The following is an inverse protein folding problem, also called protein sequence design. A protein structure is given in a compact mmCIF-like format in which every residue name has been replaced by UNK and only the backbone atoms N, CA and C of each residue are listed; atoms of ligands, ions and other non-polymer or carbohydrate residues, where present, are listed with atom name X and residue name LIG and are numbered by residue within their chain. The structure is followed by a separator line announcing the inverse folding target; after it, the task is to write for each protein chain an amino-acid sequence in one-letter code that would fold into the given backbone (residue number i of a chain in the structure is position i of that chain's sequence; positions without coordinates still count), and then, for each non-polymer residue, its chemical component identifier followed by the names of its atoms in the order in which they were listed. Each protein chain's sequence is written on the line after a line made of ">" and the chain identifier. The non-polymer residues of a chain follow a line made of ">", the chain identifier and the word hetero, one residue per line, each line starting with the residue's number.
data_IF_465834046514
#
_entry.id   IF_465834046514
#
_cell.length_a   1.000
_cell.length_b   1.000
_cell.length_c   1.000
_cell.angle_alpha   90.00
_cell.angle_beta   90.00
_cell.angle_gamma   90.00
#
_symmetry.space_group_name_H-M   'P 1'
#
loop_
_entity.id
_entity.type
_entity.pdbx_description
1 polymer ?
#
# COMPACT_ATOMS: atom_id res chain seq x y z
N UNK A 1 17.53 -8.45 0.74
CA UNK A 1 16.98 -7.63 2.78
C UNK A 1 17.84 -8.06 3.45
N UNK A 2 18.11 -9.30 4.12
CA UNK A 2 19.46 -9.05 5.11
C UNK A 2 20.60 -8.43 4.71
N UNK A 3 21.33 -8.65 3.60
CA UNK A 3 22.49 -7.96 2.74
C UNK A 3 22.29 -6.50 2.61
N UNK A 4 20.95 -6.20 2.94
CA UNK A 4 20.98 -4.44 3.37
C UNK A 4 20.32 -3.95 4.13
N UNK A 5 20.22 -4.49 5.58
CA UNK A 5 19.14 -4.01 6.69
C UNK A 5 19.82 -4.65 8.03
N UNK A 6 20.10 -3.83 9.09
CA UNK A 6 20.91 -4.26 10.27
C UNK A 6 19.63 -5.25 11.30
N UNK A 7 18.53 -5.50 11.20
CA UNK A 7 17.44 -5.89 11.16
C UNK A 7 17.00 -6.23 10.34
N UNK A 8 16.17 -7.70 10.36
CA UNK A 8 15.11 -7.73 9.36
C UNK A 8 14.30 -8.77 10.52
N UNK A 9 12.86 -8.63 10.41
CA UNK A 9 11.70 -8.51 10.88
C UNK A 9 10.76 -9.50 9.68
N UNK A 10 10.18 -10.78 9.80
CA UNK A 10 9.60 -11.82 8.77
C UNK A 10 8.06 -11.96 9.71
N UNK A 11 7.31 -11.38 9.17
CA UNK A 11 5.92 -11.71 9.25
C UNK A 11 4.95 -12.28 8.27
N UNK A 12 4.35 -13.60 8.99
CA UNK A 12 3.31 -14.44 8.39
C UNK A 12 1.97 -14.51 8.36
N UNK A 13 0.91 -13.80 8.12
CA UNK A 13 -0.22 -14.21 8.53
C UNK A 13 -0.97 -15.58 9.17
N UNK A 14 -0.25 -16.65 8.38
CA UNK A 14 -0.55 -17.86 9.16
C UNK A 14 0.78 -18.57 9.91
N UNK A 15 1.76 -17.97 10.61
CA UNK A 15 2.93 -18.05 11.36
C UNK A 15 3.91 -19.29 10.83
N UNK A 16 3.38 -19.48 9.42
CA UNK A 16 4.70 -20.09 8.88
C UNK A 16 6.40 -19.81 8.70
N UNK A 17 6.21 -18.95 9.37
CA UNK A 17 7.74 -18.18 9.54
C UNK A 17 7.48 -16.80 9.94
N UNK A 18 8.36 -16.49 11.16
CA UNK A 18 9.01 -15.28 11.84
C UNK A 18 7.68 -15.25 12.62
N UNK A 19 7.26 -14.05 13.02
CA UNK A 19 5.93 -13.77 13.52
C UNK A 19 4.51 -13.93 12.81
N UNK A 20 4.03 -15.02 14.05
CA UNK A 20 2.33 -15.16 13.45
C UNK A 20 2.01 -13.61 13.89
N UNK A 21 1.06 -12.74 12.73
CA UNK A 21 0.22 -11.42 12.74
C UNK A 21 0.98 -10.51 11.43
N UNK A 22 0.99 -9.48 11.71
CA UNK A 22 0.91 -8.51 10.67
C UNK A 22 2.04 -7.84 10.82
N UNK A 23 2.54 -7.17 9.78
CA UNK A 23 3.87 -6.04 9.95
C UNK A 23 3.48 -4.95 10.94
N UNK A 24 2.15 -4.56 11.09
CA UNK A 24 1.63 -3.80 12.21
C UNK A 24 2.52 -4.33 13.59
N UNK A 25 1.94 -5.04 14.09
CA UNK A 25 2.33 -5.88 15.63
C UNK A 25 3.86 -5.43 15.29
N UNK A 26 4.34 -5.67 14.54
CA UNK A 26 6.18 -6.09 14.78
C UNK A 26 6.30 -4.33 15.25
N UNK A 27 5.93 -3.40 14.30
CA UNK A 27 5.95 -1.85 14.39
C UNK A 27 5.43 -1.19 15.65
N UNK A 28 4.66 -1.25 15.65
CA UNK A 28 3.81 -1.32 17.16
C UNK A 28 5.13 -1.88 18.48
N UNK A 29 5.40 -2.82 18.27
CA UNK A 29 6.20 -3.48 19.51
C UNK A 29 7.55 -2.63 19.75
N UNK A 30 8.24 -2.51 18.63
CA UNK A 30 9.30 -1.53 18.45
C UNK A 30 9.13 -0.15 19.51
N UNK A 31 8.02 0.42 18.59
CA UNK A 31 7.63 1.97 19.08
C UNK A 31 7.21 1.71 20.67
N UNK A 32 6.64 1.12 20.75
CA UNK A 32 6.21 0.72 22.12
C UNK A 32 7.55 0.65 23.46
N UNK A 33 8.63 -0.30 22.66
CA UNK A 33 9.73 -0.77 23.13
C UNK A 33 10.92 0.29 23.66
N UNK A 34 10.16 1.45 22.74
CA UNK A 34 10.91 2.66 23.34
C UNK A 34 12.41 2.68 22.11
N UNK A 35 11.62 2.29 21.08
CA UNK A 35 13.05 1.79 19.81
C UNK A 35 12.90 3.20 18.93
N UNK A 36 14.72 3.99 19.29
CA UNK A 36 14.10 5.36 18.08
C UNK A 36 13.86 4.95 16.88
N UNK A 37 12.85 5.29 16.16
CA UNK A 37 12.35 5.22 14.65
C UNK A 37 12.15 6.66 14.23
N UNK A 38 12.89 7.38 13.24
CA UNK A 38 13.00 8.90 12.50
C UNK A 38 12.44 9.07 11.60
N UNK A 39 11.91 7.93 10.77
CA UNK A 39 11.10 7.38 9.79
C UNK A 39 10.47 5.91 9.85
N UNK A 40 9.40 5.83 9.18
CA UNK A 40 8.93 4.56 8.10
C UNK A 40 8.24 4.77 7.00
N UNK A 41 9.10 3.87 6.45
CA UNK A 41 8.35 3.91 4.30
C UNK A 41 7.39 2.52 4.16
N UNK A 42 6.21 2.84 4.21
CA UNK A 42 5.71 1.29 4.17
C UNK A 42 5.25 1.50 2.41
N UNK A 43 5.32 -0.10 1.76
CA UNK A 43 4.96 -0.41 0.41
C UNK A 43 4.13 -1.53 0.44
N UNK A 44 2.78 -1.83 0.14
CA UNK A 44 2.19 -2.76 0.05
C UNK A 44 0.69 -2.02 -0.12
N UNK A 45 -0.10 -3.49 0.72
CA UNK A 45 -1.92 -2.96 -0.15
C UNK A 45 -2.20 -1.74 0.80
N UNK A 46 -3.33 -0.75 0.52
CA UNK A 46 -3.53 -0.20 1.06
C UNK A 46 -4.20 0.06 2.16
N UNK A 47 -4.68 -1.36 2.33
CA UNK A 47 -5.15 -1.54 3.74
C UNK A 47 -3.97 -1.41 4.60
N UNK A 48 -2.79 -1.81 4.40
CA UNK A 48 -1.91 -2.43 5.34
C UNK A 48 -0.98 -0.62 5.49
N UNK A 49 -1.02 -0.38 4.47
CA UNK A 49 -0.51 1.60 4.11
C UNK A 49 -1.01 2.17 5.50
N UNK A 50 -2.60 1.80 5.43
CA UNK A 50 -3.32 2.80 6.15
C UNK A 50 -3.49 2.10 7.50
N UNK A 51 -3.16 1.10 7.81
CA UNK A 51 -2.67 0.66 8.87
C UNK A 51 -1.43 0.93 10.16
N UNK A 52 -0.89 0.74 9.21
CA UNK A 52 0.76 1.32 9.61
C UNK A 52 0.75 3.18 9.75
N UNK A 53 0.09 4.00 8.66
CA UNK A 53 -0.13 5.16 9.36
C UNK A 53 -0.84 5.15 10.70
N UNK A 54 -2.01 4.57 10.80
CA UNK A 54 -2.62 4.53 12.48
C UNK A 54 -1.63 4.36 13.10
N UNK A 55 -0.58 2.93 13.14
CA UNK A 55 0.39 3.34 14.60
C UNK A 55 1.48 3.95 14.50
N UNK A 56 1.94 4.33 13.75
CA UNK A 56 2.46 5.30 13.94
C UNK A 56 2.18 6.96 13.98
N UNK A 57 0.90 7.48 14.12
CA UNK A 57 0.49 8.54 14.28
C UNK A 57 0.68 8.79 15.54
N UNK A 58 0.40 8.00 16.64
CA UNK A 58 0.82 8.59 17.88
C UNK A 58 1.93 8.53 18.47
N UNK A 59 2.72 8.06 18.20
CA UNK A 59 4.04 8.40 18.38
C UNK A 59 4.94 9.24 17.83
N UNK A 60 4.22 10.06 16.67
CA UNK A 60 4.53 11.07 16.02
C UNK A 60 5.79 10.36 15.00
N UNK A 61 5.90 9.55 14.34
CA UNK A 61 6.95 8.84 13.54
C UNK A 61 6.48 9.34 12.00
N UNK A 62 7.65 10.04 11.70
CA UNK A 62 7.24 10.56 9.97
C UNK A 62 7.15 9.51 8.91
N UNK A 63 6.12 9.50 9.02
CA UNK A 63 5.43 7.62 7.60
C UNK A 63 5.44 8.32 6.31
N UNK A 64 5.83 7.87 5.65
CA UNK A 64 6.02 7.59 3.83
C UNK A 64 5.33 6.17 3.55
N UNK A 65 4.43 6.40 2.36
CA UNK A 65 3.74 5.63 1.53
C UNK A 65 3.69 6.14 0.33
N UNK A 66 4.49 4.46 -0.30
CA UNK A 66 3.96 4.27 -1.87
C UNK A 66 2.68 4.11 -2.15
N UNK A 67 2.24 4.70 -2.65
CA UNK A 67 0.73 4.84 -3.50
C UNK A 67 0.89 3.84 -4.59
N UNK A 68 -0.23 2.97 -4.78
CA UNK A 68 -0.16 2.10 -6.19
C UNK A 68 -1.96 2.74 -6.66
N UNK A 69 -2.24 3.72 -7.03
CA UNK A 69 -3.53 3.87 -7.79
C UNK A 69 -3.31 3.43 -8.74
N UNK A 70 -4.70 3.55 -9.90
CA UNK A 70 -4.80 3.09 -10.95
C UNK A 70 -3.90 4.36 -11.99
N UNK A 71 -3.06 4.11 -12.75
CA UNK A 71 -2.65 4.25 -13.79
C UNK A 71 -2.38 4.03 -15.08
N UNK A 72 -2.82 5.06 -15.74
CA UNK A 72 -2.50 4.89 -17.50
C UNK A 72 -1.72 5.57 -18.54
N UNK A 73 -1.31 7.02 -18.04
CA UNK A 73 -0.31 7.18 -18.95
C UNK A 73 0.75 7.84 -18.52
N UNK A 74 0.82 7.61 -17.14
CA UNK A 74 2.23 7.48 -15.90
C UNK A 74 3.33 8.96 -16.28
N UNK A 75 2.28 9.76 -16.65
CA UNK A 75 3.67 11.13 -17.15
C UNK A 75 2.77 12.76 -16.78
N UNK A 76 1.44 12.40 -16.20
CA UNK A 76 0.61 13.12 -15.54
C UNK A 76 -0.33 13.98 -16.67
N UNK A 77 -0.52 13.35 -17.59
CA UNK A 77 -2.01 14.01 -18.90
C UNK A 77 -3.14 13.65 -18.41
N UNK A 78 -3.77 12.49 -17.63
CA UNK A 78 -5.00 11.75 -18.00
C UNK A 78 -5.61 12.07 -16.55
N UNK A 79 -4.50 12.19 -15.41
CA UNK A 79 -5.17 12.47 -14.06
C UNK A 79 -5.70 10.79 -13.38
N UNK A 80 -5.63 9.77 -14.03
CA UNK A 80 -6.40 8.71 -13.76
C UNK A 80 -5.61 8.06 -12.18
N UNK A 81 -4.53 8.60 -12.04
CA UNK A 81 -3.57 8.05 -10.82
C UNK A 81 -3.72 9.24 -9.78
N UNK A 82 -5.09 10.18 -9.76
CA UNK A 82 -5.18 11.22 -8.67
C UNK A 82 -5.85 10.49 -7.01
N UNK A 83 -4.97 11.14 -6.22
CA UNK A 83 -5.02 10.98 -4.97
C UNK A 83 -5.57 11.95 -4.46
N UNK A 84 -5.92 12.18 -3.21
CA UNK A 84 -6.60 13.39 -1.84
C UNK A 84 -5.56 13.61 -0.93
N UNK A 85 -4.59 14.68 -1.04
CA UNK A 85 -3.34 13.96 0.27
C UNK A 85 -3.37 15.77 0.72
N UNK A 86 -3.64 15.74 2.02
CA UNK A 86 -3.75 17.16 2.57
C UNK A 86 -5.00 17.79 2.20
N UNK A 87 -5.87 17.59 2.00
CA UNK A 87 -7.04 18.26 1.26
C UNK A 87 -6.58 18.80 -0.26
N UNK A 88 -5.75 18.30 -0.99
CA UNK A 88 -5.06 18.37 -2.09
C UNK A 88 -5.31 17.63 -3.14
N UNK A 89 -5.68 17.68 -4.17
CA UNK A 89 -5.49 16.55 -5.66
C UNK A 89 -3.94 16.46 -5.85
N UNK A 90 -3.50 15.77 -5.82
CA UNK A 90 -2.17 15.30 -6.27
C UNK A 90 -2.37 14.26 -7.51
N UNK A 91 -1.22 13.95 -8.58
CA UNK A 91 -1.24 12.92 -9.37
C UNK A 91 0.18 11.85 -9.04
N UNK A 92 -0.28 10.81 -8.33
CA UNK A 92 0.63 9.94 -7.95
C UNK A 92 2.03 9.32 -8.86
N UNK A 93 1.65 9.42 -10.67
CA UNK A 93 2.97 9.06 -11.23
C UNK A 93 3.67 10.71 -11.57
N UNK A 94 3.36 11.74 -10.63
CA UNK A 94 4.10 12.84 -11.11
C UNK A 94 4.59 13.98 -10.05
N UNK A 95 3.73 13.58 -9.06
CA UNK A 95 3.52 14.28 -7.88
C UNK A 95 4.43 13.43 -6.50
N UNK A 96 4.13 12.24 -6.77
CA UNK A 96 4.16 11.06 -5.70
C UNK A 96 5.74 10.03 -6.40
N UNK A 97 5.20 8.73 -6.54
CA UNK A 97 4.39 8.26 -5.46
C UNK A 97 4.26 8.01 -4.37
N UNK A 98 5.52 8.91 -3.44
CA UNK A 98 5.58 8.77 -2.15
C UNK A 98 5.01 9.86 -1.47
N UNK A 99 4.29 9.60 -0.66
CA UNK A 99 3.39 10.85 -0.11
C UNK A 99 3.31 10.76 1.68
N UNK A 100 3.07 11.59 2.31
CA UNK A 100 3.05 11.48 3.93
C UNK A 100 1.74 10.88 4.04
N UNK A 101 1.90 9.60 4.68
CA UNK A 101 0.68 9.16 5.07
C UNK A 101 0.07 9.16 6.14
N UNK A 102 0.97 10.08 6.63
CA UNK A 102 -0.72 11.00 7.74
C UNK A 102 -1.84 11.96 7.01
N UNK A 103 -1.41 12.21 5.77
CA UNK A 103 -2.20 13.17 4.80
C UNK A 103 -3.04 12.70 4.23
N UNK A 104 -2.70 11.33 3.80
CA UNK A 104 -3.66 10.31 2.77
C UNK A 104 -5.04 10.33 2.91
N UNK A 105 -5.80 10.15 1.97
CA UNK A 105 -7.28 9.89 2.24
C UNK A 105 -7.41 8.23 1.66
N UNK A 106 -7.17 7.55 2.15
CA UNK A 106 -7.01 5.70 1.74
C UNK A 106 -8.48 5.52 1.53
N UNK A 107 -9.34 6.29 2.10
CA UNK A 107 -11.19 6.09 1.44
C UNK A 107 -11.16 5.98 0.39
N UNK A 108 -10.30 6.96 -0.21
CA UNK A 108 -10.68 7.64 -1.55
C UNK A 108 -9.82 7.25 -2.53
N UNK A 109 -8.81 6.41 -2.04
CA UNK A 109 -7.96 5.51 -2.93
C UNK A 109 -8.53 4.50 -3.14
N UNK A 110 -9.29 3.53 -1.92
CA UNK A 110 -9.03 2.14 -2.07
C UNK A 110 -10.83 1.93 -3.09
N UNK A 111 -11.59 2.99 -2.61
CA UNK A 111 -12.65 3.32 -3.94
C UNK A 111 -12.85 3.32 -5.10
N UNK A 112 -11.52 4.01 -5.59
CA UNK A 112 -10.64 4.01 -6.73
C UNK A 112 -10.45 3.01 -7.50
N UNK A 113 -9.41 2.17 -6.46
CA UNK A 113 -8.90 1.05 -6.74
C UNK A 113 -9.88 -0.02 -7.29
N UNK A 114 -11.13 0.10 -6.51
CA UNK A 114 -12.01 -0.81 -6.71
C UNK A 114 -13.15 -0.44 -8.16
N UNK A 115 -12.98 0.75 -9.09
CA UNK A 115 -13.95 0.49 -10.03
C UNK A 115 -13.83 0.01 -11.42
N UNK A 116 -12.40 -0.98 -11.54
CA UNK A 116 -12.79 -1.62 -12.63
C UNK A 116 -12.77 -3.32 -12.32
N UNK A 117 -12.93 -3.19 -10.99
CA UNK A 117 -13.39 -4.98 -10.41
C UNK A 117 -14.15 -5.59 -11.81
N UNK A 118 -15.29 -5.11 -12.06
CA UNK A 118 -16.54 -6.31 -12.90
C UNK A 118 -15.21 -6.22 -14.18
N UNK A 119 -14.64 -5.44 -14.69
CA UNK A 119 -13.76 -5.31 -15.87
C UNK A 119 -13.26 -6.25 -15.64
N UNK A 120 -12.21 -6.48 -14.31
CA UNK A 120 -11.30 -7.11 -14.33
C UNK A 120 -11.60 -8.35 -14.53
N UNK A 121 -12.18 -8.70 -13.62
CA UNK A 121 -13.37 -10.40 -13.69
C UNK A 121 -13.23 -10.90 -15.00
N UNK A 122 -13.72 -9.83 -15.96
CA UNK A 122 -14.84 -10.62 -17.02
C UNK A 122 -13.16 -10.48 -17.84
N UNK A 123 -12.28 -9.98 -17.99
CA UNK A 123 -11.23 -9.93 -18.69
C UNK A 123 -9.89 -11.40 -18.14
N UNK A 124 -9.83 -11.90 -16.77
CA UNK A 124 -9.71 -12.92 -16.14
C UNK A 124 -10.54 -14.17 -16.77
N UNK A 125 -11.55 -13.86 -16.68
CA UNK A 125 -12.69 -15.19 -16.96
C UNK A 125 -12.17 -14.97 -18.57
N UNK A 126 -11.89 -14.49 -19.48
CA UNK A 126 -12.21 -14.54 -21.06
C UNK A 126 -10.97 -15.16 -20.79
N UNK A 127 -9.88 -14.67 -20.42
CA UNK A 127 -8.13 -14.67 -20.28
C UNK A 127 -8.08 -16.84 -20.08
N UNK A 128 -8.47 -16.89 -19.12
CA UNK A 128 -8.25 -18.59 -18.60
C UNK A 128 -9.80 -19.32 -19.71
N UNK A 129 -10.43 -18.89 -20.29
CA UNK A 129 -11.36 -19.53 -21.27
C UNK A 129 -10.24 -19.98 -22.61
N UNK A 130 -9.78 -18.90 -22.87
CA UNK A 130 -8.98 -18.51 -23.83
C UNK A 130 -7.19 -19.37 -23.58
N UNK A 131 -6.40 -20.18 -22.71
CA UNK A 131 -5.46 -20.59 -22.49
C UNK A 131 -6.02 -21.74 -22.51
N UNK A 132 -6.58 -22.33 -21.34
CA UNK A 132 -7.30 -23.58 -20.32
C UNK A 132 -8.12 -24.24 -21.63
N UNK A 133 -8.59 -23.81 -22.55
CA UNK A 133 -9.76 -24.22 -23.39
C UNK A 133 -11.12 -24.00 -22.49
N UNK A 134 -12.33 -23.18 -23.22
CA UNK A 134 -13.54 -23.20 -22.95
C UNK A 134 -14.42 -24.64 -23.27
N UNK A 135 -14.69 -25.41 -22.74
CA UNK A 135 -15.99 -26.19 -22.80
C UNK A 135 -17.68 -25.73 -22.86
N UNK A 136 -17.51 -24.89 -23.36
CA UNK A 136 -18.43 -23.50 -23.61
C UNK A 136 -19.50 -24.17 -25.42
#
# INVERSE_FOLDING_TARGET
>A
MRGVSDELYITTDDGTKGHHGFVTDIIKKLLEGGTKIDRVVAIGPPVMMRSVAGVTRPFNVKTIVSLNSIMVDGTGMCGACRVLVGNETKFACVDGPEFDAHLVDFTLLMNRLAMYQPEEKLAVEKHKCKREGCTC
#
